data_IF_458186402549
#
_entry.id   IF_458186402549
#
_cell.length_a   1.000
_cell.length_b   1.000
_cell.length_c   1.000
_cell.angle_alpha   90.00
_cell.angle_beta   90.00
_cell.angle_gamma   90.00
#
_symmetry.space_group_name_H-M   'P 1'
#
loop_
_entity.id
_entity.type
_entity.pdbx_description
1 polymer ?
#
# COMPACT_ATOMS: atom_id res chain seq x y z
N UNK A 1 -12.82 2.77 13.20
CA UNK A 1 -14.23 2.30 13.79
C UNK A 1 -14.30 0.95 14.90
N UNK A 2 -14.69 0.11 15.86
CA UNK A 2 -15.07 -0.64 16.35
C UNK A 2 -16.20 -1.72 16.08
N UNK A 3 -15.60 -2.67 15.25
CA UNK A 3 -16.44 -3.98 14.50
C UNK A 3 -16.20 -5.10 15.30
N UNK A 4 -17.19 -5.83 16.07
CA UNK A 4 -16.75 -7.37 16.75
C UNK A 4 -15.67 -7.27 17.34
N UNK A 5 -15.81 -5.86 18.71
CA UNK A 5 -14.74 -5.70 19.59
C UNK A 5 -13.23 -5.35 19.28
N UNK A 6 -12.84 -5.38 17.91
CA UNK A 6 -11.90 -4.93 17.26
C UNK A 6 -12.13 -3.87 16.60
N UNK A 7 -10.61 -2.34 16.42
CA UNK A 7 -10.57 -1.77 15.72
C UNK A 7 -10.28 -2.29 14.17
N UNK A 8 -11.23 -0.99 13.35
CA UNK A 8 -11.06 -1.52 11.88
C UNK A 8 -11.05 -0.12 11.37
N UNK A 9 -9.67 0.34 10.69
CA UNK A 9 -9.81 1.03 10.18
C UNK A 9 -10.05 1.15 8.68
N UNK A 10 -10.84 2.07 8.44
CA UNK A 10 -11.46 2.28 6.59
C UNK A 10 -11.07 3.34 6.01
N UNK A 11 -9.79 3.00 5.42
CA UNK A 11 -8.93 4.03 4.31
C UNK A 11 -9.28 3.68 3.12
N UNK A 12 -9.54 5.22 2.09
CA UNK A 12 -8.95 5.29 0.92
C UNK A 12 -7.52 4.41 0.14
N UNK A 13 -7.59 4.22 -0.88
CA UNK A 13 -6.38 3.94 -1.75
C UNK A 13 -6.11 5.46 -1.88
N UNK A 14 -4.40 5.53 -1.70
CA UNK A 14 -4.02 6.42 -1.53
C UNK A 14 -3.03 6.76 -3.26
N UNK A 15 -3.62 8.08 -3.73
CA UNK A 15 -3.05 8.61 -4.95
C UNK A 15 -1.62 9.24 -4.59
N UNK A 16 -0.96 9.29 -5.69
CA UNK A 16 0.12 10.35 -5.38
C UNK A 16 -0.43 11.87 -5.76
N UNK A 17 -0.19 12.22 -4.66
CA UNK A 17 -0.99 13.97 -4.43
C UNK A 17 0.69 14.87 -4.41
N UNK A 18 0.05 15.70 -4.92
CA UNK A 18 1.17 16.85 -4.49
C UNK A 18 1.04 17.46 -3.30
N UNK A 19 2.10 16.79 -2.15
CA UNK A 19 2.16 16.67 -0.55
C UNK A 19 2.90 18.46 -0.83
N UNK A 20 2.13 18.97 -0.06
CA UNK A 20 2.96 20.13 0.32
C UNK A 20 4.35 19.69 0.73
N UNK A 21 5.09 20.47 -0.11
CA UNK A 21 6.69 19.94 0.90
C UNK A 21 6.97 19.70 2.47
N UNK A 22 5.85 20.82 3.08
CA UNK A 22 6.10 21.02 4.31
C UNK A 22 4.67 20.10 5.36
N UNK A 23 3.53 19.42 4.22
CA UNK A 23 2.55 18.64 5.09
C UNK A 23 2.63 17.22 4.59
N UNK A 24 2.14 16.72 5.19
CA UNK A 24 1.36 15.09 4.76
C UNK A 24 0.18 15.36 4.81
N UNK A 25 -0.60 16.29 4.53
CA UNK A 25 -1.56 16.54 4.38
C UNK A 25 -2.16 16.71 2.50
N UNK A 26 -3.28 15.87 1.96
CA UNK A 26 -3.27 15.73 -0.06
C UNK A 26 -3.87 17.18 0.62
N UNK A 27 -3.43 17.43 -1.50
CA UNK A 27 -4.05 18.53 -1.67
C UNK A 27 -5.20 18.38 -2.66
N UNK A 28 -5.81 17.22 -3.22
CA UNK A 28 -6.24 16.83 -3.86
C UNK A 28 -6.59 15.16 -3.97
N UNK A 29 -7.78 14.48 -3.78
CA UNK A 29 -7.95 13.07 -3.53
C UNK A 29 -8.48 12.98 -4.74
N UNK A 30 -7.17 12.18 -5.68
CA UNK A 30 -7.78 11.51 -6.65
C UNK A 30 -7.89 10.29 -6.46
N UNK A 31 -8.89 9.35 -7.48
CA UNK A 31 -8.83 7.87 -7.44
C UNK A 31 -7.63 7.06 -7.96
N UNK A 32 -7.04 5.95 -7.25
CA UNK A 32 -5.97 5.63 -7.43
C UNK A 32 -6.63 3.92 -7.53
N UNK A 33 -5.83 3.34 -8.62
CA UNK A 33 -6.19 2.23 -8.22
C UNK A 33 -4.71 1.49 -7.12
N UNK A 34 -5.15 -0.03 -7.53
CA UNK A 34 -4.53 -0.86 -5.95
C UNK A 34 -3.38 -0.94 -6.40
N UNK A 35 -2.92 -0.85 -7.66
CA UNK A 35 -1.27 -1.30 -7.74
C UNK A 35 -0.45 0.46 -7.54
N UNK A 36 -1.76 1.35 -7.88
CA UNK A 36 -0.44 2.64 -7.78
C UNK A 36 -0.88 2.52 -6.11
N UNK A 37 -1.59 2.37 -5.49
CA UNK A 37 -1.28 2.39 -3.73
C UNK A 37 0.21 1.42 -3.47
N UNK A 38 0.14 0.43 -3.88
CA UNK A 38 0.95 -0.42 -3.96
C UNK A 38 2.73 0.00 -3.78
N UNK A 39 2.54 0.94 -4.87
CA UNK A 39 4.06 1.73 -5.29
C UNK A 39 4.17 2.37 -4.64
N UNK A 40 3.09 3.06 -3.70
CA UNK A 40 3.38 4.25 -2.67
C UNK A 40 3.91 3.76 -1.54
N UNK A 41 4.09 2.00 -1.06
CA UNK A 41 4.49 1.75 0.11
C UNK A 41 6.44 1.33 -0.12
N UNK A 42 6.58 1.56 1.21
CA UNK A 42 7.73 1.73 2.00
C UNK A 42 8.07 0.73 1.25
N UNK A 43 7.89 -0.65 1.44
CA UNK A 43 8.81 -1.63 1.59
C UNK A 43 7.80 -2.38 0.40
N UNK A 44 8.39 -3.80 -0.51
CA UNK A 44 7.65 -4.85 -0.93
C UNK A 44 6.80 -5.57 -0.41
N UNK A 45 7.25 -5.80 0.81
CA UNK A 45 6.71 -7.23 1.91
C UNK A 45 5.52 -6.22 2.17
N UNK A 46 5.09 -4.66 2.55
CA UNK A 46 4.01 -3.89 2.91
C UNK A 46 3.36 -3.59 1.72
N UNK A 47 3.44 -3.81 0.73
CA UNK A 47 2.70 -3.46 -0.19
C UNK A 47 1.65 -4.73 -0.59
N UNK A 48 1.05 -5.90 0.00
CA UNK A 48 0.68 -7.04 -0.44
C UNK A 48 -0.69 -6.68 0.01
N UNK A 49 -1.45 -7.19 -0.80
CA UNK A 49 -2.75 -7.11 -0.44
C UNK A 49 -4.05 -8.32 -0.17
N UNK A 50 -4.71 -8.49 0.96
CA UNK A 50 -5.20 -9.51 1.21
C UNK A 50 -6.97 -9.51 0.70
N UNK A 51 -7.32 -10.08 -0.32
CA UNK A 51 -8.51 -9.71 -0.58
C UNK A 51 -9.29 -10.41 -0.03
N UNK A 52 -10.61 -9.96 0.53
CA UNK A 52 -11.23 -10.79 1.53
C UNK A 52 -12.29 -11.72 0.70
N UNK A 53 -12.75 -10.75 -0.55
CA UNK A 53 -13.81 -11.77 -1.35
C UNK A 53 -13.24 -13.12 -1.66
N UNK A 54 -12.57 -13.05 -2.32
CA UNK A 54 -11.58 -14.49 -2.63
C UNK A 54 -10.38 -15.11 -1.83
N UNK A 55 -10.30 -14.59 -0.55
CA UNK A 55 -9.46 -14.85 0.33
C UNK A 55 -8.19 -15.54 0.44
N UNK A 56 -7.54 -14.69 -1.05
CA UNK A 56 -6.61 -14.44 -2.10
C UNK A 56 -5.53 -13.33 -1.58
N UNK A 57 -4.02 -13.90 -1.37
CA UNK A 57 -2.58 -12.59 -1.63
C UNK A 57 -2.98 -12.17 -2.92
N UNK A 58 -2.39 -10.91 -3.26
CA UNK A 58 -2.75 -10.77 -4.64
C UNK A 58 -0.91 -9.40 -4.24
N UNK A 59 -0.21 -10.13 -4.78
CA UNK A 59 0.90 -8.91 -5.08
C UNK A 59 1.20 -8.33 -6.29
N UNK A 60 0.43 -7.28 -6.25
CA UNK A 60 0.24 -6.14 -7.86
C UNK A 60 1.54 -5.62 -8.04
N UNK A 61 2.59 -5.82 -6.92
CA UNK A 61 4.56 -5.10 -7.51
C UNK A 61 4.84 -6.28 -8.08
N UNK A 62 4.53 -7.37 -7.96
CA UNK A 62 5.31 -9.10 -8.44
C UNK A 62 6.34 -9.28 -7.04
N UNK A 63 6.97 -8.74 -6.38
CA UNK A 63 8.05 -8.73 -6.04
C UNK A 63 7.93 -8.81 -4.28
N UNK A 64 6.63 -8.51 -3.71
CA UNK A 64 6.92 -8.58 -2.04
C UNK A 64 7.02 -10.01 -1.89
N UNK A 65 6.10 -11.22 -2.75
CA UNK A 65 6.18 -12.66 -2.09
C UNK A 65 7.75 -12.92 -1.63
N UNK A 66 7.89 -12.55 -3.12
CA UNK A 66 9.41 -13.74 -3.68
C UNK A 66 10.14 -12.75 -2.26
N UNK A 67 10.47 -11.44 -1.83
CA UNK A 67 11.34 -10.57 -1.34
C UNK A 67 10.28 -10.50 0.57
N UNK A 68 9.72 -11.43 0.71
CA UNK A 68 9.25 -11.76 1.84
C UNK A 68 9.43 -13.24 2.21
N UNK A 69 9.54 -14.16 1.13
CA UNK A 69 10.51 -15.36 1.34
C UNK A 69 11.47 -15.67 1.45
N UNK A 70 12.23 -14.52 0.73
CA UNK A 70 13.85 -14.78 0.62
C UNK A 70 14.48 -13.57 2.44
N UNK A 71 13.72 -13.38 3.08
CA UNK A 71 13.55 -12.53 4.38
C UNK A 71 14.19 -10.96 3.76
N UNK A 72 14.18 -9.94 2.86
CA UNK A 72 14.61 -9.58 1.73
C UNK A 72 13.38 -7.82 2.82
N UNK A 73 14.57 -6.48 2.76
CA UNK A 73 13.90 -5.30 3.11
C UNK A 73 13.82 -4.44 1.99
N UNK A 74 13.51 -3.87 1.10
CA UNK A 74 13.51 -3.77 -0.21
C UNK A 74 12.27 -2.91 -0.66
N UNK A 75 12.66 -1.53 -0.75
CA UNK A 75 11.87 -0.21 -1.42
C UNK A 75 11.05 -0.57 -2.40
N UNK A 76 9.84 0.14 -3.02
CA UNK A 76 9.49 0.07 -4.63
C UNK A 76 10.41 0.57 -5.32
N UNK A 77 10.68 1.54 -5.57
CA UNK A 77 11.54 2.16 -6.36
C UNK A 77 13.23 1.67 -6.09
N UNK A 78 14.03 2.04 -6.75
CA UNK A 78 15.52 2.08 -6.41
C UNK A 78 15.87 3.24 -6.09
N UNK A 79 16.88 3.73 -5.70
CA UNK A 79 17.70 4.89 -5.11
C UNK A 79 18.24 5.74 -6.28
N UNK A 80 17.74 6.67 -6.17
CA UNK A 80 17.83 8.02 -7.42
C UNK A 80 19.35 8.38 -7.37
#
# INVERSE_FOLDING_TARGET
MRLYNQWIDFVHLRSEEDYDVNSRMPRKVEFCTREEDAYRRDLTINSLFYNIHTGLLEDLTGRGIDDLKSGRIVTQLPAN
#
